data_IF_912495972232
#
_entry.id   IF_912495972232
#
_cell.length_a   1.000
_cell.length_b   1.000
_cell.length_c   1.000
_cell.angle_alpha   90.00
_cell.angle_beta   90.00
_cell.angle_gamma   90.00
#
_symmetry.space_group_name_H-M   'P 1'
#
loop_
_entity.id
_entity.type
_entity.pdbx_description
1 polymer ?
#
# COMPACT_ATOMS: atom_id res chain seq x y z
N UNK A 1 24.02 5.84 -19.91
CA UNK A 1 22.74 6.00 -20.51
C UNK A 1 21.96 5.73 -19.20
N UNK A 2 22.15 4.51 -18.24
CA UNK A 2 21.63 4.41 -17.20
C UNK A 2 21.75 5.59 -15.85
N UNK A 3 22.62 6.13 -15.99
CA UNK A 3 22.34 7.41 -14.96
C UNK A 3 21.39 8.55 -15.63
N UNK A 4 21.48 8.50 -16.98
CA UNK A 4 20.45 9.76 -17.35
C UNK A 4 19.20 9.64 -16.89
N UNK A 5 18.65 8.37 -17.28
CA UNK A 5 17.56 7.87 -16.30
C UNK A 5 17.31 7.87 -15.01
N UNK A 6 17.97 7.56 -14.15
CA UNK A 6 18.23 7.49 -12.68
C UNK A 6 18.22 8.82 -12.68
N UNK A 7 18.87 10.06 -13.25
CA UNK A 7 18.76 10.97 -12.81
C UNK A 7 17.09 12.12 -13.22
N UNK A 8 16.60 11.68 -14.00
CA UNK A 8 15.49 11.96 -14.61
C UNK A 8 14.33 11.42 -13.90
N UNK A 9 14.30 10.00 -13.20
CA UNK A 9 13.55 9.28 -11.94
C UNK A 9 13.65 10.39 -10.64
N UNK A 10 14.97 10.93 -10.10
CA UNK A 10 15.23 11.21 -9.12
C UNK A 10 14.85 12.93 -9.34
N UNK A 11 14.74 13.47 -10.66
CA UNK A 11 14.40 14.87 -10.94
C UNK A 11 12.90 14.76 -10.52
N UNK A 12 12.30 13.87 -11.28
CA UNK A 12 10.72 13.72 -11.34
C UNK A 12 9.54 13.11 -9.76
N UNK A 13 10.84 12.37 -9.17
CA UNK A 13 10.46 12.04 -7.57
C UNK A 13 10.57 13.25 -6.76
N UNK A 14 11.39 14.29 -6.94
CA UNK A 14 11.49 15.29 -6.26
C UNK A 14 10.68 16.67 -6.82
N UNK A 15 10.02 16.51 -7.53
CA UNK A 15 9.35 17.29 -8.51
C UNK A 15 8.20 16.79 -7.99
N UNK A 16 7.44 15.47 -7.87
CA UNK A 16 6.84 15.09 -7.11
C UNK A 16 6.18 15.49 -5.48
N UNK A 17 7.22 15.37 -4.82
CA UNK A 17 7.70 15.35 -3.66
C UNK A 17 7.25 17.13 -2.89
N UNK A 18 7.61 18.23 -4.33
CA UNK A 18 7.64 19.12 -3.86
C UNK A 18 5.99 19.42 -4.26
N UNK A 19 5.73 18.75 -5.07
CA UNK A 19 3.86 18.93 -5.46
C UNK A 19 3.01 18.14 -4.66
N UNK A 20 3.34 17.27 -3.68
CA UNK A 20 2.99 17.03 -2.64
C UNK A 20 2.74 17.66 -1.79
N UNK A 21 3.57 18.73 -1.43
CA UNK A 21 3.27 19.78 -0.21
C UNK A 21 2.41 20.63 -0.49
N UNK A 22 1.83 20.70 -1.86
CA UNK A 22 0.67 21.25 -2.41
C UNK A 22 -0.94 20.81 -2.12
N UNK A 23 -1.84 21.09 -1.13
CA UNK A 23 -2.58 20.65 -0.78
C UNK A 23 -3.31 20.06 -2.09
N UNK A 24 -4.17 21.33 -2.80
CA UNK A 24 -4.68 20.92 -4.24
C UNK A 24 -4.60 20.18 -4.98
N UNK A 25 -3.50 19.71 -5.29
CA UNK A 25 -3.05 18.46 -6.61
C UNK A 25 -2.32 17.34 -5.70
N UNK A 26 -2.83 17.20 -4.47
CA UNK A 26 -1.74 15.92 -3.62
C UNK A 26 -2.77 14.54 -4.69
N UNK A 27 -4.30 14.23 -4.62
CA UNK A 27 -4.14 13.32 -5.16
C UNK A 27 -4.63 12.94 -6.67
N UNK A 28 -4.10 14.03 -7.77
CA UNK A 28 -3.75 13.75 -9.60
C UNK A 28 -2.51 13.37 -9.01
N UNK A 29 -1.65 14.34 -8.31
CA UNK A 29 0.15 13.47 -8.26
C UNK A 29 -0.05 12.43 -7.94
N UNK A 30 -0.29 12.07 -6.31
CA UNK A 30 -0.15 10.41 -5.72
C UNK A 30 -0.40 9.30 -7.18
N UNK A 31 -1.09 9.70 -8.10
CA UNK A 31 -2.25 8.66 -8.86
C UNK A 31 -0.94 8.61 -10.09
N UNK A 32 -0.27 10.37 -10.74
CA UNK A 32 0.42 10.38 -11.64
C UNK A 32 2.12 9.64 -11.14
N UNK A 33 2.12 10.06 -9.46
CA UNK A 33 3.63 9.30 -9.47
C UNK A 33 3.30 7.70 -9.44
N UNK A 34 2.26 7.49 -9.03
CA UNK A 34 2.16 6.02 -8.91
C UNK A 34 1.65 5.23 -10.34
N UNK A 35 1.48 5.83 -11.43
CA UNK A 35 1.48 5.35 -13.08
C UNK A 35 3.34 4.97 -13.24
N UNK A 36 3.98 6.50 -13.30
CA UNK A 36 5.02 6.96 -13.51
C UNK A 36 6.13 5.10 -13.08
N UNK A 37 6.12 5.01 -11.19
CA UNK A 37 6.60 4.23 -10.62
C UNK A 37 6.57 2.55 -11.44
N UNK A 38 4.63 2.74 -11.57
CA UNK A 38 4.72 1.57 -12.17
C UNK A 38 4.83 1.06 -13.60
N UNK A 39 5.28 2.16 -14.29
CA UNK A 39 5.96 1.65 -15.72
C UNK A 39 7.11 1.68 -16.00
N UNK A 40 8.02 1.83 -14.49
CA UNK A 40 9.20 2.29 -14.79
C UNK A 40 9.79 1.19 -14.26
N UNK A 41 9.48 0.91 -12.83
CA UNK A 41 9.66 0.07 -11.74
C UNK A 41 8.53 -1.02 -11.38
N UNK A 42 7.59 -0.88 -11.64
CA UNK A 42 6.26 -2.02 -11.33
C UNK A 42 7.00 -3.15 -10.69
N UNK A 43 7.66 -3.78 -10.97
CA UNK A 43 7.90 -5.53 -10.63
C UNK A 43 9.41 -5.32 -9.60
N UNK A 44 9.86 -4.38 -10.11
CA UNK A 44 10.86 -3.94 -8.87
C UNK A 44 9.90 -3.44 -7.53
N UNK A 45 8.96 -3.18 -7.37
CA UNK A 45 8.26 -2.07 -6.61
C UNK A 45 7.72 -3.78 -6.08
N UNK A 46 6.90 -4.23 -6.55
CA UNK A 46 6.53 -5.29 -6.12
C UNK A 46 7.15 -6.52 -5.36
N UNK A 47 8.24 -6.65 -5.61
CA UNK A 47 9.49 -7.19 -5.57
C UNK A 47 9.42 -6.71 -3.99
N UNK A 48 9.69 -5.90 -3.57
CA UNK A 48 10.02 -4.55 -2.70
C UNK A 48 8.89 -4.84 -1.32
N UNK A 49 7.79 -4.53 -2.15
CA UNK A 49 6.48 -4.64 -1.23
C UNK A 49 6.84 -6.40 -0.47
N UNK A 50 6.78 -7.17 -1.38
CA UNK A 50 6.86 -8.71 -1.22
C UNK A 50 7.95 -8.93 -0.13
N UNK A 51 9.06 -8.22 -0.77
CA UNK A 51 9.74 -8.26 0.83
C UNK A 51 9.90 -7.85 1.77
N UNK A 52 8.73 -7.11 2.32
CA UNK A 52 8.57 -6.36 3.48
C UNK A 52 7.24 -6.85 3.70
N UNK A 53 6.55 -7.73 2.91
CA UNK A 53 5.60 -7.88 3.66
C UNK A 53 5.68 -9.44 3.38
N UNK A 54 6.07 -10.37 4.38
CA UNK A 54 6.78 -11.75 4.30
C UNK A 54 5.53 -12.94 4.70
N UNK A 55 4.02 -12.35 4.52
CA UNK A 55 3.36 -13.37 5.38
C UNK A 55 2.12 -13.66 4.18
N UNK A 56 1.04 -14.47 4.63
CA UNK A 56 0.27 -14.67 4.07
C UNK A 56 -1.13 -13.50 4.68
N UNK A 57 -0.73 -13.51 5.86
CA UNK A 57 -1.45 -12.61 6.64
C UNK A 57 -1.58 -11.29 6.35
N UNK A 58 -0.54 -10.62 6.41
CA UNK A 58 -0.22 -9.27 6.23
C UNK A 58 -0.54 -9.39 4.46
N UNK A 59 -0.11 -10.26 3.32
CA UNK A 59 -0.53 -10.20 2.25
C UNK A 59 -2.46 -9.30 2.53
N UNK A 60 -2.87 -10.73 2.97
CA UNK A 60 -4.48 -10.76 2.74
C UNK A 60 -4.81 -9.50 3.34
N UNK A 61 -4.23 -9.00 4.56
CA UNK A 61 -4.68 -7.78 5.00
C UNK A 61 -4.22 -6.17 4.09
N UNK A 62 -3.78 -6.35 3.16
CA UNK A 62 -3.28 -5.08 2.33
C UNK A 62 -4.23 -5.54 1.19
N UNK A 63 -4.90 -6.57 0.97
CA UNK A 63 -5.77 -6.78 -0.28
C UNK A 63 -7.27 -6.54 0.38
N UNK A 64 -7.50 -6.83 1.83
CA UNK A 64 -8.42 -6.41 2.23
C UNK A 64 -8.56 -4.88 2.34
N UNK A 65 -7.79 -4.20 2.82
CA UNK A 65 -7.58 -2.83 2.90
C UNK A 65 -7.93 -1.79 1.90
N UNK A 66 -7.90 -2.71 0.46
CA UNK A 66 -8.56 -1.81 -0.85
C UNK A 66 -9.67 -1.30 -0.56
N UNK A 67 -10.61 -1.78 0.31
CA UNK A 67 -11.52 -0.67 0.83
C UNK A 67 -11.58 -0.48 2.12
N UNK A 68 -11.72 0.83 2.38
CA UNK A 68 -11.82 1.38 4.23
C UNK A 68 -11.73 0.36 4.97
N UNK A 69 -11.22 0.01 6.68
CA UNK A 69 -11.57 -0.89 7.18
C UNK A 69 -10.99 -0.96 8.54
N UNK A 70 -12.19 -0.73 9.57
CA UNK A 70 -11.34 -0.53 10.99
C UNK A 70 -10.76 -1.53 11.68
N UNK A 71 -9.94 -1.30 12.85
CA UNK A 71 -9.45 -2.11 13.59
C UNK A 71 -9.83 -3.66 14.02
N UNK A 72 -11.21 -3.38 13.78
CA UNK A 72 -12.49 -4.66 14.32
C UNK A 72 -12.41 -5.27 13.01
N UNK A 73 -12.73 -4.95 12.02
CA UNK A 73 -13.08 -5.26 10.93
C UNK A 73 -12.27 -6.00 10.41
N UNK A 74 -10.38 -5.38 10.75
CA UNK A 74 -9.29 -6.33 10.21
C UNK A 74 -8.95 -7.43 11.23
N UNK A 75 -9.60 -7.49 12.97
CA UNK A 75 -9.45 -8.65 13.42
C UNK A 75 -10.40 -9.90 12.91
N UNK A 76 -11.71 -9.32 12.69
CA UNK A 76 -12.64 -10.51 12.42
C UNK A 76 -12.62 -10.85 10.99
N UNK A 77 -11.76 -10.04 10.26
CA UNK A 77 -11.69 -10.93 8.40
C UNK A 77 -10.00 -11.54 8.27
N UNK A 78 -9.22 -11.47 9.55
CA UNK A 78 -8.11 -11.66 9.64
C UNK A 78 -7.97 -12.81 10.73
N UNK A 79 -8.97 -13.49 12.02
CA UNK A 79 -8.99 -14.26 12.61
C UNK A 79 -7.74 -13.81 13.79
N UNK A 80 -7.26 -12.41 13.83
CA UNK A 80 -6.77 -11.83 15.01
C UNK A 80 -6.61 -11.58 16.13
N UNK A 81 -6.50 -11.74 17.60
CA UNK A 81 -7.54 -10.96 18.45
C UNK A 81 -7.49 -9.25 18.54
N UNK A 82 -7.86 -8.60 19.06
CA UNK A 82 -7.95 -7.34 19.35
C UNK A 82 -6.58 -6.82 19.34
N UNK A 83 -6.18 -7.10 20.67
CA UNK A 83 -4.93 -6.54 21.43
C UNK A 83 -3.73 -6.87 20.69
N UNK A 84 -3.78 -7.88 19.66
CA UNK A 84 -2.63 -8.43 18.85
C UNK A 84 -2.84 -7.41 17.54
N UNK A 85 -3.87 -7.04 16.85
CA UNK A 85 -3.58 -6.26 15.70
C UNK A 85 -3.00 -5.38 15.05
N UNK A 86 -3.16 -4.38 16.00
CA UNK A 86 -2.10 -2.92 15.70
C UNK A 86 -0.69 -3.77 15.75
N UNK A 87 -0.30 -4.10 16.28
CA UNK A 87 1.06 -5.01 17.02
C UNK A 87 1.42 -5.71 15.64
N UNK A 88 0.79 -6.85 15.76
CA UNK A 88 1.13 -7.88 14.80
C UNK A 88 0.86 -7.28 12.97
N UNK A 89 0.28 -6.35 12.84
CA UNK A 89 -0.63 -5.96 11.13
C UNK A 89 -0.50 -4.57 11.11
N UNK A 90 -1.47 -3.62 11.99
CA UNK A 90 -1.59 -2.13 11.63
C UNK A 90 -0.06 -1.11 11.24
N UNK A 91 0.58 -1.72 12.50
CA UNK A 91 1.80 -0.75 12.98
C UNK A 91 2.47 -1.15 11.90
N UNK A 92 3.03 -2.32 11.29
CA UNK A 92 4.00 -3.01 10.59
C UNK A 92 3.70 -2.62 9.31
N UNK A 93 2.38 -2.30 8.88
CA UNK A 93 2.60 -1.89 7.21
C UNK A 93 2.07 -0.65 7.38
N UNK A 94 1.70 0.45 8.75
CA UNK A 94 1.64 1.65 8.55
C UNK A 94 3.83 2.05 8.51
N UNK A 95 4.19 1.50 9.69
CA UNK A 95 5.50 1.51 9.63
C UNK A 95 6.32 1.71 7.85
N UNK A 96 6.21 0.35 6.90
CA UNK A 96 6.28 0.16 6.27
C UNK A 96 5.77 1.55 5.16
N UNK A 97 4.92 1.76 5.30
CA UNK A 97 4.41 2.85 4.56
C UNK A 97 3.17 2.55 2.97
N UNK A 98 2.61 0.92 3.58
CA UNK A 98 1.75 0.39 2.72
C UNK A 98 0.34 0.57 3.27
N UNK A 99 -0.06 0.91 4.84
CA UNK A 99 -1.19 1.06 5.38
C UNK A 99 -1.39 2.88 5.67
N UNK A 100 -2.62 3.52 5.39
CA UNK A 100 -2.73 4.77 5.89
C UNK A 100 -4.22 5.03 6.79
N UNK A 101 -3.92 5.81 7.50
CA UNK A 101 -5.28 6.29 8.31
C UNK A 101 -5.99 7.17 7.24
N UNK A 102 -7.17 6.71 6.89
CA UNK A 102 -7.70 7.01 5.57
C UNK A 102 -9.04 7.89 6.39
N UNK A 103 -9.47 7.86 7.14
CA UNK A 103 -10.78 8.69 8.34
C UNK A 103 -10.61 8.16 9.44
N UNK A 104 -11.60 8.56 10.31
CA UNK A 104 -12.00 8.29 11.43
C UNK A 104 -14.04 8.11 11.39
N UNK A 105 -13.97 6.78 11.77
CA UNK A 105 -15.17 6.33 12.26
C UNK A 105 -16.04 7.01 13.35
N UNK A 106 -16.11 8.13 13.48
CA UNK A 106 -16.84 8.50 15.29
C UNK A 106 -14.99 8.83 15.94
N UNK A 107 -14.42 8.08 17.26
CA UNK A 107 -13.64 7.86 17.43
C UNK A 107 -12.49 6.29 17.15
N UNK A 108 -12.90 5.93 15.73
CA UNK A 108 -12.63 5.03 15.62
C UNK A 108 -11.16 5.38 14.48
N UNK A 109 -9.81 4.70 13.98
CA UNK A 109 -9.72 5.34 12.75
C UNK A 109 -10.26 4.39 11.55
N UNK A 110 -9.92 4.06 10.78
CA UNK A 110 -9.83 4.13 9.64
C UNK A 110 -8.69 3.82 8.60
N UNK A 111 -8.56 2.14 8.51
CA UNK A 111 -7.26 2.41 7.05
C UNK A 111 -7.47 1.76 5.63
N UNK A 112 -6.40 2.15 4.81
CA UNK A 112 -6.57 1.72 3.76
C UNK A 112 -5.09 1.57 3.64
N UNK A 113 -4.78 0.21 2.00
CA UNK A 113 -3.64 0.93 1.68
C UNK A 113 -3.40 1.70 1.03
N UNK A 114 -1.85 1.60 0.72
CA UNK A 114 -1.40 2.87 0.18
C UNK A 114 -1.95 2.55 -1.63
N UNK A 115 -1.97 4.11 -1.87
CA UNK A 115 -2.89 4.18 -3.30
C UNK A 115 -1.84 3.23 -4.44
N UNK A 116 -0.31 3.44 -4.31
CA UNK A 116 0.25 2.82 -5.26
C UNK A 116 -0.06 1.69 -5.34
N UNK A 117 -0.17 0.58 -4.33
CA UNK A 117 -0.73 -0.73 -4.33
C UNK A 117 -1.65 -0.89 -5.54
N UNK A 118 -2.58 0.19 -5.26
CA UNK A 118 -3.47 -0.30 -6.53
C UNK A 118 -3.29 -0.54 -8.40
N UNK A 119 -1.88 0.52 -8.28
CA UNK A 119 -1.67 0.86 -9.85
C UNK A 119 -0.86 0.16 -10.09
N UNK A 120 -0.38 -0.70 -9.03
CA UNK A 120 1.02 -1.33 -10.01
C UNK A 120 0.49 -3.06 -9.93
N UNK A 121 -0.87 -3.10 -9.58
CA UNK A 121 -1.35 -4.73 -9.66
C UNK A 121 -1.31 -5.52 -8.49
N UNK A 122 -1.14 -5.09 -7.35
CA UNK A 122 -0.82 -5.68 -6.37
C UNK A 122 -1.64 -7.08 -6.00
N UNK A 123 -3.24 -6.53 -5.91
CA UNK A 123 -3.84 -7.74 -5.78
C UNK A 123 -3.94 -9.25 -6.81
N UNK A 124 -3.63 -8.72 -7.83
CA UNK A 124 -3.31 -10.24 -8.98
C UNK A 124 -2.24 -10.90 -8.55
N UNK A 125 -1.16 -9.54 -7.99
CA UNK A 125 0.15 -10.74 -7.65
C UNK A 125 0.47 -11.23 -6.62
N UNK A 126 -0.58 -10.94 -5.23
CA UNK A 126 -0.80 -11.62 -4.27
C UNK A 126 -1.82 -12.53 -4.18
N UNK A 127 -2.17 -12.66 -5.24
CA UNK A 127 -3.22 -14.14 -5.11
C UNK A 127 -2.40 -14.89 -6.11
N UNK A 128 -1.29 -14.71 -6.92
CA UNK A 128 -0.51 -15.71 -7.85
C UNK A 128 0.55 -15.56 -7.00
N UNK A 129 0.87 -15.22 -5.61
CA UNK A 129 1.80 -16.18 -4.91
C UNK A 129 1.04 -17.03 -3.52
N UNK A 130 -0.33 -16.16 -3.41
CA UNK A 130 -1.11 -16.87 -2.50
C UNK A 130 -2.52 -17.56 -3.00
N UNK A 131 -2.40 -18.21 -3.58
CA UNK A 131 -3.82 -18.74 -4.50
C UNK A 131 -5.07 -18.54 -3.55
N UNK A 132 -5.08 -19.04 -2.28
CA UNK A 132 -5.74 -19.32 -1.55
C UNK A 132 -6.39 -18.19 -1.08
N UNK A 133 -6.09 -16.81 -1.11
CA UNK A 133 -6.42 -15.52 -0.97
C UNK A 133 -7.54 -15.00 -2.02
N UNK A 134 -7.91 -15.44 -3.36
CA UNK A 134 -9.00 -15.07 -3.65
C UNK A 134 -10.03 -15.86 -3.20
N UNK A 135 -9.67 -16.69 -2.55
CA UNK A 135 -11.04 -17.60 -1.88
C UNK A 135 -11.84 -17.17 -0.64
N UNK A 136 -10.40 -16.51 0.44
CA UNK A 136 -10.91 -15.93 1.22
C UNK A 136 -11.33 -14.96 1.49
N UNK A 137 -10.87 -13.86 0.27
CA UNK A 137 -11.36 -12.43 0.16
C UNK A 137 -12.70 -12.51 -0.83
#
# INVERSE_FOLDING_TARGET
MSDSITEKVDILLDDIKKIKNDLNIVKANTQVSANLLSLLHGDNILEMVFATVKSEKLCKALVICKEPNTAKDLCDKLGIKAPNIRKQVIDKLIDASLLTVADKKGQREVYRRAFFLDMIGFDQAAFRKYPDLREEV
#
